data_IF_339899346171
#
_entry.id   IF_339899346171
#
_cell.length_a   1.000
_cell.length_b   1.000
_cell.length_c   1.000
_cell.angle_alpha   90.00
_cell.angle_beta   90.00
_cell.angle_gamma   90.00
#
_symmetry.space_group_name_H-M   'P 1'
#
loop_
_entity.id
_entity.type
_entity.pdbx_description
1 polymer ?
#
# COMPACT_ATOMS: atom_id res chain seq x y z
N UNK A 1 -21.56 -4.59 14.62
CA UNK A 1 -20.67 -4.60 13.17
C UNK A 1 -19.74 -3.85 12.97
N UNK A 2 -18.64 -4.13 12.52
CA UNK A 2 -17.05 -3.43 12.10
C UNK A 2 -17.34 -2.49 10.90
N UNK A 3 -16.50 -1.51 11.52
CA UNK A 3 -16.89 -0.91 10.71
C UNK A 3 -15.20 -0.60 9.79
N UNK A 4 -15.10 -0.66 8.00
CA UNK A 4 -14.42 -1.11 7.22
C UNK A 4 -13.07 0.03 7.56
N UNK A 5 -11.93 0.05 7.47
CA UNK A 5 -10.66 0.59 7.39
C UNK A 5 -10.41 1.11 6.00
N UNK A 6 -10.28 2.01 4.85
CA UNK A 6 -9.95 2.01 4.52
C UNK A 6 -8.78 3.33 4.11
N UNK A 7 -8.00 2.71 3.95
CA UNK A 7 -6.03 3.31 4.03
C UNK A 7 -5.60 3.53 2.38
N UNK A 8 -4.51 4.54 2.53
CA UNK A 8 -4.13 4.91 1.26
C UNK A 8 -2.58 4.82 1.87
N UNK A 9 -1.77 3.95 1.18
CA UNK A 9 -0.22 4.17 1.08
C UNK A 9 0.15 4.46 0.48
N UNK A 10 1.50 5.69 0.54
CA UNK A 10 1.95 6.18 -0.33
C UNK A 10 3.77 6.01 -0.76
N UNK A 11 4.16 5.86 -1.55
CA UNK A 11 5.46 5.22 -1.58
C UNK A 11 6.12 6.29 -3.16
N UNK A 12 7.45 7.29 -2.52
CA UNK A 12 8.59 7.79 -3.17
C UNK A 12 9.68 7.08 -3.73
N UNK A 13 9.85 6.92 -4.94
CA UNK A 13 10.70 6.15 -4.82
C UNK A 13 11.78 7.33 -5.13
N UNK A 14 13.18 6.43 -4.25
CA UNK A 14 14.01 7.53 -4.75
C UNK A 14 14.77 7.13 -6.23
N UNK A 15 15.51 7.58 -6.28
CA UNK A 15 16.25 7.97 -8.26
C UNK A 15 16.72 6.48 -8.24
N UNK A 16 16.46 6.53 -9.37
CA UNK A 16 16.25 5.00 -10.16
C UNK A 16 15.68 3.59 -9.88
N UNK A 17 15.37 3.56 -8.69
CA UNK A 17 14.74 2.86 -7.99
C UNK A 17 12.94 2.46 -8.28
N UNK A 18 12.56 3.19 -9.30
CA UNK A 18 10.93 2.64 -9.62
C UNK A 18 10.49 1.20 -9.69
N UNK A 19 11.71 0.31 -10.88
CA UNK A 19 11.32 -0.56 -11.24
C UNK A 19 11.24 -1.64 -10.09
N UNK A 20 12.68 -1.53 -9.38
CA UNK A 20 12.75 -2.47 -8.26
C UNK A 20 11.72 -2.50 -6.93
N UNK A 21 11.30 -1.08 -6.62
CA UNK A 21 10.28 -0.79 -5.65
C UNK A 21 8.67 -1.22 -6.27
N UNK A 22 8.73 -1.30 -7.54
CA UNK A 22 7.25 -1.93 -7.84
C UNK A 22 7.79 -3.72 -8.16
N UNK A 23 8.42 -4.06 -7.97
CA UNK A 23 8.57 -5.57 -7.77
C UNK A 23 8.63 -5.89 -6.48
N UNK A 24 9.17 -5.45 -5.25
CA UNK A 24 9.21 -5.52 -4.21
C UNK A 24 7.94 -5.02 -3.52
N UNK A 25 6.73 -4.38 -4.42
CA UNK A 25 6.02 -3.79 -3.52
C UNK A 25 4.48 -4.90 -4.86
N UNK A 26 4.72 -5.73 -5.51
CA UNK A 26 4.14 -6.91 -6.43
C UNK A 26 4.35 -7.91 -5.51
N UNK A 27 5.54 -8.48 -4.96
CA UNK A 27 5.44 -9.69 -3.98
C UNK A 27 4.96 -9.50 -2.66
N UNK A 28 4.54 -8.41 -2.12
CA UNK A 28 3.53 -8.43 -0.90
C UNK A 28 2.19 -8.34 -1.56
N UNK A 29 1.91 -7.96 -2.40
CA UNK A 29 0.30 -8.22 -3.10
C UNK A 29 0.13 -9.56 -3.47
N UNK A 30 0.76 -10.38 -3.61
CA UNK A 30 0.73 -11.87 -3.65
C UNK A 30 0.47 -12.69 -2.24
N UNK A 31 1.20 -11.96 -1.45
CA UNK A 31 1.19 -12.22 0.19
C UNK A 31 -0.47 -12.23 0.38
N UNK A 32 -0.45 -11.06 0.48
CA UNK A 32 -2.19 -10.50 0.88
C UNK A 32 -3.11 -10.96 0.60
N UNK A 33 -2.96 -11.31 -0.89
CA UNK A 33 -4.39 -11.53 -1.24
C UNK A 33 -4.36 -13.34 -1.20
N UNK A 34 -3.71 -13.93 -0.53
CA UNK A 34 -3.77 -15.24 -0.24
C UNK A 34 -3.48 -15.33 1.18
N UNK A 35 -3.40 -14.68 1.89
CA UNK A 35 -3.05 -14.67 3.37
C UNK A 35 -4.20 -14.04 4.04
N UNK A 36 -4.51 -13.03 3.70
CA UNK A 36 -5.24 -12.10 4.36
C UNK A 36 -6.68 -11.93 3.93
N UNK A 37 -7.33 -12.91 4.14
CA UNK A 37 -9.34 -12.69 4.23
C UNK A 37 -9.87 -11.62 4.58
N UNK A 38 -9.18 -10.79 5.43
CA UNK A 38 -9.50 -9.62 5.77
C UNK A 38 -9.35 -8.15 5.05
N UNK A 39 -8.77 -8.41 3.95
CA UNK A 39 -8.65 -7.59 3.22
C UNK A 39 -9.31 -7.26 2.05
N UNK A 40 -9.96 -6.51 2.07
CA UNK A 40 -11.19 -6.87 0.72
C UNK A 40 -11.16 -5.81 -0.13
N UNK A 41 -10.18 -4.82 -0.07
CA UNK A 41 -9.30 -4.27 -1.29
C UNK A 41 -7.75 -4.25 -1.11
N UNK A 42 -7.00 -4.48 -2.04
CA UNK A 42 -5.26 -4.16 -1.96
C UNK A 42 -4.93 -3.58 -3.63
N UNK A 43 -4.88 -2.49 -3.86
CA UNK A 43 -4.86 -1.90 -5.10
C UNK A 43 -3.47 -0.99 -5.33
N UNK A 44 -2.44 -1.61 -6.07
CA UNK A 44 -1.29 -0.71 -6.51
C UNK A 44 -1.82 0.32 -7.56
N UNK A 45 -1.07 1.49 -7.71
CA UNK A 45 -1.25 2.12 -8.83
C UNK A 45 0.20 3.29 -9.43
N UNK A 46 0.26 3.54 -9.83
CA UNK A 46 1.65 4.42 -10.40
C UNK A 46 0.29 5.74 -11.06
N UNK A 47 1.53 6.93 -10.71
CA UNK A 47 1.24 8.21 -10.97
C UNK A 47 1.64 8.17 -12.45
N UNK A 48 0.48 8.58 -13.65
CA UNK A 48 0.72 8.51 -14.78
C UNK A 48 1.52 10.04 -15.22
N UNK A 49 0.54 11.08 -14.16
CA UNK A 49 1.01 12.27 -14.42
C UNK A 49 2.08 13.25 -14.02
N UNK A 50 3.63 12.43 -13.42
CA UNK A 50 4.27 12.99 -13.01
C UNK A 50 5.13 14.16 -13.51
N UNK A 51 4.88 15.26 -12.95
CA UNK A 51 5.52 16.72 -14.02
C UNK A 51 7.31 16.14 -13.96
N UNK A 52 8.21 15.75 -13.24
CA UNK A 52 9.03 15.19 -13.02
C UNK A 52 9.98 14.05 -13.45
N UNK A 53 9.03 13.00 -14.09
CA UNK A 53 9.38 12.16 -14.13
C UNK A 53 9.67 10.78 -13.44
N UNK A 54 9.41 11.19 -11.94
CA UNK A 54 9.42 10.73 -10.53
C UNK A 54 8.14 11.12 -9.82
N UNK A 55 7.09 10.07 -10.40
CA UNK A 55 5.87 9.61 -9.63
C UNK A 55 5.76 8.62 -8.62
N UNK A 56 4.84 8.88 -7.66
CA UNK A 56 4.33 8.00 -6.49
C UNK A 56 4.04 6.75 -7.36
N UNK A 57 4.33 6.10 -6.60
CA UNK A 57 3.55 4.86 -6.15
C UNK A 57 2.30 4.50 -5.23
N UNK A 58 1.18 4.24 -5.26
CA UNK A 58 0.13 4.23 -4.18
C UNK A 58 -0.55 3.34 -3.74
N UNK A 59 -1.03 2.84 -2.77
CA UNK A 59 -1.90 1.68 -2.63
C UNK A 59 -3.14 2.42 -2.31
N UNK A 60 -4.54 1.61 -3.06
CA UNK A 60 -5.64 1.68 -1.99
C UNK A 60 -6.51 0.68 -1.50
N UNK A 61 -6.37 0.49 -0.31
CA UNK A 61 -6.33 -0.70 0.53
C UNK A 61 -7.80 -0.10 1.53
N UNK A 62 -8.43 -1.61 1.75
CA UNK A 62 -9.49 -1.61 2.49
C UNK A 62 -9.30 -3.25 3.79
N UNK A 63 -9.43 -2.27 4.82
CA UNK A 63 -9.78 -4.06 5.45
C UNK A 63 -11.12 -3.98 6.17
N UNK A 64 -11.64 -5.16 6.68
CA UNK A 64 -13.01 -5.31 7.10
C UNK A 64 -13.03 -4.54 9.06
N UNK A 65 -12.14 -4.76 9.50
CA UNK A 65 -12.32 -3.87 10.89
C UNK A 65 -10.06 -4.00 11.02
N UNK A 66 -10.07 -2.71 12.11
CA UNK A 66 -8.86 -2.62 13.40
C UNK A 66 -7.93 -3.82 13.10
N UNK A 67 -8.78 -4.92 13.11
CA UNK A 67 -7.73 -6.09 13.91
C UNK A 67 -6.98 -6.59 12.46
N UNK A 68 -7.82 -6.76 11.21
CA UNK A 68 -7.48 -7.27 10.10
C UNK A 68 -6.03 -5.89 9.66
N UNK A 69 -6.18 -4.61 10.00
CA UNK A 69 -5.11 -3.62 9.40
C UNK A 69 -3.92 -3.77 10.58
N UNK A 70 -4.16 -4.42 11.86
CA UNK A 70 -3.03 -4.25 12.83
C UNK A 70 -2.40 -5.69 12.29
N UNK A 71 -3.17 -7.16 12.02
CA UNK A 71 -2.52 -7.84 11.39
C UNK A 71 -1.67 -7.81 10.34
N UNK A 72 -1.98 -7.09 9.16
CA UNK A 72 -1.74 -6.89 8.18
C UNK A 72 -0.08 -6.37 8.44
N UNK A 73 0.43 -5.56 9.15
CA UNK A 73 0.88 -4.66 9.58
C UNK A 73 2.51 -5.82 10.43
N UNK A 74 1.10 -6.64 11.22
CA UNK A 74 2.51 -7.43 11.88
C UNK A 74 2.85 -8.62 11.37
N UNK A 75 2.93 -9.07 10.13
CA UNK A 75 2.79 -9.99 9.13
C UNK A 75 4.25 -10.18 8.68
N UNK A 76 4.74 -11.40 8.59
CA UNK A 76 6.37 -11.46 8.16
C UNK A 76 6.58 -10.92 7.58
N UNK A 77 6.14 -11.18 6.35
CA UNK A 77 6.29 -10.36 4.90
C UNK A 77 6.20 -8.91 4.88
N UNK A 78 4.85 -8.33 5.50
CA UNK A 78 5.26 -6.92 5.89
C UNK A 78 6.54 -6.36 6.63
N UNK A 79 7.00 -7.04 7.53
CA UNK A 79 8.62 -7.30 7.89
C UNK A 79 9.43 -6.91 7.03
N UNK A 80 9.50 -8.16 6.07
CA UNK A 80 10.10 -8.71 5.27
C UNK A 80 10.04 -7.04 4.06
N UNK A 81 9.44 -6.99 3.96
CA UNK A 81 9.15 -5.23 2.99
C UNK A 81 9.95 -4.39 3.69
N UNK A 82 9.47 -3.72 4.70
CA UNK A 82 10.11 -2.89 5.27
C UNK A 82 11.93 -2.62 5.73
N UNK A 83 12.48 -4.22 5.94
CA UNK A 83 13.69 -4.57 5.48
C UNK A 83 14.74 -4.44 4.05
N UNK A 84 13.30 -4.87 3.28
CA UNK A 84 13.86 -4.74 1.59
C UNK A 84 14.10 -3.07 1.62
N UNK A 85 13.06 -2.19 1.70
CA UNK A 85 12.68 -0.53 1.74
C UNK A 85 13.80 -0.37 1.92
N UNK A 86 14.33 -0.54 3.52
CA UNK A 86 15.22 0.25 4.01
C UNK A 86 17.14 -0.13 3.45
N UNK A 87 17.15 -1.77 3.55
CA UNK A 87 18.39 -2.30 3.17
C UNK A 87 18.97 -1.27 1.42
N UNK A 88 17.67 -1.24 0.83
CA UNK A 88 18.28 -1.31 -0.81
C UNK A 88 18.08 0.36 -1.22
N UNK A 89 17.75 1.22 0.36
CA UNK A 89 17.32 2.62 -0.03
C UNK A 89 16.23 3.08 -1.17
N UNK A 90 14.91 2.22 -1.39
CA UNK A 90 14.17 2.39 -2.20
C UNK A 90 13.28 3.31 -2.11
N UNK A 91 12.74 4.13 -0.98
CA UNK A 91 12.49 5.69 -1.11
C UNK A 91 13.31 6.69 -0.77
N UNK A 92 12.64 7.87 -1.12
CA UNK A 92 13.29 9.31 -1.21
C UNK A 92 13.12 9.58 0.38
N UNK A 93 12.04 8.89 0.99
CA UNK A 93 11.83 9.16 2.17
C UNK A 93 10.52 7.87 3.02
N UNK A 94 10.33 7.91 4.17
CA UNK A 94 9.46 7.13 4.70
C UNK A 94 8.38 7.09 3.72
N UNK A 95 7.40 5.92 4.05
CA UNK A 95 6.22 5.80 3.26
C UNK A 95 5.47 6.37 4.21
N UNK A 96 4.54 6.86 3.41
CA UNK A 96 3.33 8.03 4.21
C UNK A 96 2.23 6.87 4.39
N UNK A 97 1.48 6.73 5.37
CA UNK A 97 -0.10 6.11 5.42
C UNK A 97 -1.01 6.90 5.98
N UNK A 98 -2.60 7.33 5.43
CA UNK A 98 -3.50 7.70 5.77
C UNK A 98 -4.28 6.70 6.09
N UNK A 99 -5.20 6.56 7.07
CA UNK A 99 -6.24 6.16 7.27
C UNK A 99 -7.38 6.99 7.15
N UNK A 100 -8.70 7.11 5.97
CA UNK A 100 -9.63 7.55 5.78
C UNK A 100 -10.84 7.91 6.97
N UNK A 101 -11.51 8.42 6.95
CA UNK A 101 -12.76 8.54 7.02
C UNK A 101 -13.55 9.04 5.55
N UNK A 102 -14.87 7.97 5.54
CA UNK A 102 -15.86 8.60 4.02
C UNK A 102 -16.66 9.54 4.84
N UNK A 103 -15.94 11.12 4.21
CA UNK A 103 -16.71 12.11 4.22
C UNK A 103 -18.57 12.34 3.52
N UNK A 104 -18.13 11.88 1.99
CA UNK A 104 -19.35 11.28 1.16
C UNK A 104 -18.97 10.98 -0.21
N UNK A 105 -19.28 10.50 -1.27
CA UNK A 105 -19.50 9.87 -2.09
C UNK A 105 -19.73 8.46 -2.91
N UNK A 106 -19.18 7.65 -3.56
CA UNK A 106 -19.94 6.02 -4.27
C UNK A 106 -18.66 5.89 -4.36
N UNK A 107 -18.81 4.64 -3.63
CA UNK A 107 -17.12 3.41 -3.98
C UNK A 107 -17.25 2.51 -5.30
N UNK A 108 -18.56 2.72 -5.70
CA UNK A 108 -18.95 1.68 -6.93
C UNK A 108 -20.16 2.14 -8.01
N UNK A 109 -20.21 1.90 -9.01
CA UNK A 109 -21.79 1.78 -9.72
C UNK A 109 -21.99 0.54 -10.23
N UNK A 110 -23.71 0.06 -9.66
CA UNK A 110 -23.61 -1.41 -10.46
C UNK A 110 -24.29 -0.95 -12.35
#
# INVERSE_FOLDING_TARGET
MSEEIPVVAIFTPAVGKVERLKEVLLNIIAEVEEKEMGVTKYQMFTQLNAETGKGVILFQETYANQAAADIHLSTPYFAALNETLVKEALLEKPFELFVLGVVGGFAGRA
#
